data_IF_411646027796
#
_entry.id   IF_411646027796
#
_cell.length_a   1.000
_cell.length_b   1.000
_cell.length_c   1.000
_cell.angle_alpha   90.00
_cell.angle_beta   90.00
_cell.angle_gamma   90.00
#
_symmetry.space_group_name_H-M   'P 1'
#
loop_
_entity.id
_entity.type
_entity.pdbx_description
1 polymer ?
#
# COMPACT_ATOMS: atom_id res chain seq x y z
N UNK A 1 -9.48 -6.19 -13.63
CA UNK A 1 -8.33 -6.55 -12.14
C UNK A 1 -9.49 -6.09 -10.92
N UNK A 2 -9.40 -7.15 -10.33
CA UNK A 2 -10.68 -6.99 -9.01
C UNK A 2 -9.25 -7.68 -7.95
N UNK A 3 -9.27 -7.45 -6.45
CA UNK A 3 -9.11 -7.84 -5.24
C UNK A 3 -9.94 -7.54 -4.04
N UNK A 4 -10.39 -9.04 -3.64
CA UNK A 4 -11.31 -8.69 -1.99
C UNK A 4 -9.90 -8.52 -0.82
N UNK A 5 -10.48 -7.97 0.17
CA UNK A 5 -9.45 -7.25 1.17
C UNK A 5 -10.87 -7.64 2.40
N UNK A 6 -10.58 -8.53 3.44
CA UNK A 6 -11.21 -7.86 5.15
C UNK A 6 -10.91 -6.71 4.99
N UNK A 7 -12.15 -5.79 5.41
CA UNK A 7 -11.45 -4.51 6.17
C UNK A 7 -12.65 -4.28 7.04
N UNK A 8 -12.29 -4.15 8.42
CA UNK A 8 -12.78 -4.23 9.55
C UNK A 8 -13.30 -5.55 9.35
N UNK A 9 -14.68 -5.42 9.65
CA UNK A 9 -15.73 -6.64 10.14
C UNK A 9 -16.23 -7.27 8.27
N UNK A 10 -15.68 -6.74 7.50
CA UNK A 10 -16.64 -6.72 6.03
C UNK A 10 -15.41 -6.95 4.97
N UNK A 11 -15.94 -7.88 4.13
CA UNK A 11 -15.23 -8.23 2.86
C UNK A 11 -15.63 -7.01 1.62
N UNK A 12 -14.49 -6.56 1.25
CA UNK A 12 -14.83 -5.52 0.34
C UNK A 12 -13.94 -5.82 -1.02
N UNK A 13 -14.61 -5.64 -2.11
CA UNK A 13 -14.16 -6.22 -3.69
C UNK A 13 -13.44 -5.04 -4.29
N UNK A 14 -12.80 -4.72 -4.38
CA UNK A 14 -12.05 -3.99 -4.41
C UNK A 14 -11.43 -3.95 -6.77
N UNK A 15 -11.99 -2.87 -7.33
CA UNK A 15 -11.65 -2.82 -9.13
C UNK A 15 -10.30 -2.08 -8.97
N UNK A 16 -9.99 -2.17 -10.19
CA UNK A 16 -9.10 -1.26 -10.93
C UNK A 16 -8.94 0.08 -10.06
N UNK A 17 -10.34 0.90 -10.09
CA UNK A 17 -10.25 2.44 -10.15
C UNK A 17 -10.04 2.64 -8.53
N UNK A 18 -10.53 1.87 -8.02
CA UNK A 18 -10.12 2.08 -6.59
C UNK A 18 -8.86 1.80 -6.11
N UNK A 19 -7.78 1.08 -6.96
CA UNK A 19 -6.64 0.96 -6.43
C UNK A 19 -6.25 1.67 -7.10
N UNK A 20 -6.18 2.72 -7.97
CA UNK A 20 -6.00 3.96 -8.63
C UNK A 20 -6.28 5.11 -7.53
N UNK A 21 -7.45 4.93 -6.98
CA UNK A 21 -7.48 6.07 -6.26
C UNK A 21 -6.99 6.07 -4.64
N UNK A 22 -6.35 4.48 -4.46
CA UNK A 22 -5.60 4.51 -2.85
C UNK A 22 -4.37 4.77 -3.63
N UNK A 23 -3.63 4.40 -4.57
CA UNK A 23 -2.60 5.21 -5.40
C UNK A 23 -2.06 6.51 -5.13
N UNK A 24 -3.16 7.00 -5.72
CA UNK A 24 -2.90 8.43 -5.69
C UNK A 24 -3.21 9.25 -4.41
N UNK A 25 -3.95 8.42 -3.62
CA UNK A 25 -4.19 8.86 -1.73
C UNK A 25 -2.71 8.89 -1.15
N UNK A 26 -2.07 7.70 -1.71
CA UNK A 26 -0.30 7.13 -1.09
C UNK A 26 -0.01 8.10 -1.66
N UNK A 27 0.55 8.16 -2.60
CA UNK A 27 1.05 9.23 -3.41
C UNK A 27 1.00 10.65 -2.69
N UNK A 28 0.02 11.61 -3.02
CA UNK A 28 -0.43 12.47 -2.00
C UNK A 28 0.34 12.74 -1.08
N UNK A 29 -0.32 11.48 0.12
CA UNK A 29 0.45 11.47 1.73
C UNK A 29 1.79 11.53 1.88
N UNK A 30 2.91 10.79 0.83
CA UNK A 30 4.00 10.68 0.50
C UNK A 30 4.38 11.87 0.26
N UNK A 31 4.26 12.47 -0.71
CA UNK A 31 4.79 13.75 -1.08
C UNK A 31 4.44 14.95 -0.39
N UNK A 32 3.58 15.20 0.86
CA UNK A 32 3.27 16.24 1.47
C UNK A 32 4.30 16.06 3.15
N UNK A 33 4.83 14.46 3.21
CA UNK A 33 5.37 13.81 4.28
C UNK A 33 7.14 14.41 4.34
N UNK A 34 7.35 14.97 5.03
CA UNK A 34 9.25 15.42 4.98
C UNK A 34 9.89 14.23 5.15
N UNK A 35 9.29 13.20 5.95
CA UNK A 35 10.12 12.10 6.42
C UNK A 35 10.01 11.00 5.28
N UNK A 36 8.89 11.49 4.39
CA UNK A 36 8.36 9.70 3.60
C UNK A 36 8.39 10.09 1.95
N UNK A 37 8.87 11.29 1.72
CA UNK A 37 9.02 12.67 0.02
C UNK A 37 10.11 11.63 -0.54
N UNK A 38 10.72 10.93 -0.47
CA UNK A 38 11.81 10.59 -1.18
C UNK A 38 11.45 8.98 -1.64
N UNK A 39 10.34 8.39 -0.90
CA UNK A 39 9.44 6.95 -1.84
C UNK A 39 7.99 7.71 -2.81
N UNK A 40 7.61 8.81 -2.88
CA UNK A 40 6.84 9.08 -3.68
C UNK A 40 7.38 9.01 -5.14
N UNK A 41 8.83 9.64 -5.86
CA UNK A 41 8.95 9.51 -7.35
C UNK A 41 8.42 8.01 -8.07
N UNK A 42 9.05 7.47 -7.34
CA UNK A 42 8.78 5.53 -7.80
C UNK A 42 7.41 4.98 -7.38
N UNK A 43 6.45 5.50 -7.07
CA UNK A 43 4.83 5.32 -6.66
C UNK A 43 4.26 6.12 -8.10
N UNK A 44 4.70 7.73 -8.06
CA UNK A 44 4.53 8.60 -8.91
C UNK A 44 4.32 7.79 -10.56
N UNK A 45 5.45 7.13 -10.68
CA UNK A 45 5.67 6.19 -12.14
C UNK A 45 5.31 4.61 -12.40
N UNK A 46 4.26 4.58 -11.35
CA UNK A 46 4.41 3.54 -11.29
C UNK A 46 2.98 3.05 -11.73
N UNK A 47 2.29 2.47 -13.13
CA UNK A 47 0.42 1.72 -12.51
C UNK A 47 0.47 0.88 -12.23
N UNK A 48 -0.90 0.81 -11.64
CA UNK A 48 -1.65 -0.51 -11.28
C UNK A 48 -1.68 -1.25 -12.09
N UNK A 49 -1.44 -2.97 -11.49
CA UNK A 49 -1.43 -3.86 -12.18
C UNK A 49 -1.98 -5.34 -11.33
N UNK A 50 -2.01 -6.23 -12.17
CA UNK A 50 -2.40 -7.36 -11.58
C UNK A 50 -1.66 -8.95 -11.53
N UNK A 51 -0.97 -9.60 -10.96
CA UNK A 51 -0.86 -11.42 -11.62
C UNK A 51 -1.13 -12.16 -10.38
N UNK A 52 -1.73 -13.33 -10.74
CA UNK A 52 -2.47 -14.41 -9.48
C UNK A 52 -2.73 -13.53 -8.47
N UNK A 53 -4.08 -12.37 -8.34
CA UNK A 53 -4.69 -12.28 -7.54
C UNK A 53 -4.08 -11.42 -6.58
N UNK A 54 -2.40 -11.07 -6.77
CA UNK A 54 -2.02 -10.27 -6.23
C UNK A 54 -1.59 -8.52 -6.72
N UNK A 55 -1.99 -7.53 -6.32
CA UNK A 55 -2.28 -5.77 -6.93
C UNK A 55 -1.04 -4.73 -6.36
N UNK A 56 -0.39 -4.99 -7.44
CA UNK A 56 0.86 -3.82 -7.40
C UNK A 56 0.44 -2.69 -8.26
N UNK A 57 1.93 -1.66 -7.46
CA UNK A 57 2.12 -0.44 -8.61
C UNK A 57 3.58 -0.39 -8.33
N UNK A 58 4.70 -0.88 -9.58
CA UNK A 58 5.81 -0.95 -9.38
C UNK A 58 6.84 -1.37 -8.50
N UNK A 59 7.04 -1.18 -7.73
CA UNK A 59 7.64 -2.36 -6.28
C UNK A 59 6.85 -2.01 -5.11
N UNK A 60 5.29 -1.23 -5.30
CA UNK A 60 4.69 -1.56 -4.33
C UNK A 60 3.86 -2.65 -4.83
N UNK A 61 3.17 -3.18 -3.33
CA UNK A 61 1.94 -4.60 -3.19
C UNK A 61 0.99 -3.80 -2.32
N UNK A 62 -0.43 -3.79 -2.45
CA UNK A 62 -1.54 -3.87 -1.62
C UNK A 62 -1.66 -5.53 -1.19
N UNK A 63 -1.65 -5.02 0.09
CA UNK A 63 -1.96 -6.27 1.37
C UNK A 63 -3.01 -6.01 2.03
N UNK A 64 -3.46 -7.22 2.55
CA UNK A 64 -4.47 -7.18 3.77
C UNK A 64 -3.60 -7.56 5.05
N UNK A 65 -3.66 -6.38 6.09
CA UNK A 65 -3.11 -6.29 7.46
C UNK A 65 -4.05 -6.19 8.60
N UNK A 66 -4.16 -7.03 9.16
CA UNK A 66 -5.04 -6.42 10.57
C UNK A 66 -6.17 -6.28 10.37
N UNK A 67 -6.87 -6.65 9.37
CA UNK A 67 -8.61 -6.53 8.53
C UNK A 67 -8.13 -4.92 7.86
N UNK A 68 -7.53 -4.59 7.65
CA UNK A 68 -6.72 -3.09 6.49
C UNK A 68 -6.57 -3.38 5.24
N UNK A 69 -6.63 -2.15 4.19
CA UNK A 69 -5.85 -2.60 3.36
C UNK A 69 -4.57 -1.77 3.33
N UNK A 70 -3.83 -2.20 3.23
CA UNK A 70 -2.38 -1.27 3.26
C UNK A 70 -1.45 -1.64 1.94
N UNK A 71 -0.78 -0.31 1.61
CA UNK A 71 0.41 -0.61 0.15
C UNK A 71 2.21 -0.54 0.85
N UNK A 72 2.60 -2.22 0.42
CA UNK A 72 3.65 -1.90 1.39
C UNK A 72 4.87 -1.79 0.02
N UNK A 73 5.52 -0.96 0.05
CA UNK A 73 7.15 -0.98 -0.85
C UNK A 73 7.62 -2.28 -0.41
N UNK A 74 8.03 -2.89 -1.53
CA UNK A 74 9.04 -4.25 -1.22
C UNK A 74 10.06 -3.88 -1.34
N UNK A 75 10.85 -3.90 0.01
CA UNK A 75 12.32 -3.46 -0.39
C UNK A 75 13.59 -4.42 -0.87
N UNK A 76 14.58 -4.34 -1.54
CA UNK A 76 15.74 -4.71 -2.10
C UNK A 76 15.66 -6.07 -1.26
N UNK A 77 16.27 -7.56 -1.68
CA UNK A 77 16.62 -8.52 -0.17
C UNK A 77 17.70 -8.14 0.03
N UNK A 78 17.63 -7.83 1.65
CA UNK A 78 19.26 -6.88 2.74
C UNK A 78 18.82 -7.82 3.63
N UNK A 79 19.71 -8.04 4.59
CA UNK A 79 19.75 -8.38 5.66
C UNK A 79 19.40 -7.69 6.98
N UNK A 80 18.79 -6.34 6.88
CA UNK A 80 17.40 -5.95 7.17
C UNK A 80 16.40 -5.26 6.49
N UNK A 81 15.43 -6.01 6.34
CA UNK A 81 14.08 -5.56 5.35
C UNK A 81 13.48 -4.65 6.04
N UNK A 82 13.51 -3.41 5.28
CA UNK A 82 13.06 -1.88 6.04
C UNK A 82 11.57 -2.06 4.72
N UNK A 83 10.50 -1.89 5.12
CA UNK A 83 9.00 -1.97 4.33
C UNK A 83 8.37 -0.64 4.69
N UNK A 84 7.93 0.25 3.98
CA UNK A 84 7.55 1.26 3.80
C UNK A 84 5.98 0.93 3.46
N UNK A 85 4.86 1.52 4.58
CA UNK A 85 3.53 0.75 4.51
C UNK A 85 2.65 2.30 4.94
N UNK A 86 1.78 2.37 3.57
CA UNK A 86 0.76 3.10 3.65
C UNK A 86 -0.50 2.54 4.37
N UNK A 87 -0.76 3.08 5.25
CA UNK A 87 -2.01 2.36 5.80
C UNK A 87 -3.42 2.83 5.22
N UNK A 88 -4.24 2.37 5.18
CA UNK A 88 -5.64 3.01 4.49
C UNK A 88 -6.63 2.76 5.68
N UNK A 89 -7.81 4.06 6.07
CA UNK A 89 -8.64 3.78 6.12
C UNK A 89 -10.16 3.79 5.60
N UNK A 90 -10.88 3.05 6.05
CA UNK A 90 -12.55 3.04 5.29
C UNK A 90 -13.59 3.52 6.28
N UNK A 91 -14.40 4.56 5.94
CA UNK A 91 -15.37 4.96 6.77
C UNK A 91 -16.73 4.35 6.39
N UNK A 92 -17.09 3.71 5.37
CA UNK A 92 -18.27 3.43 5.11
C UNK A 92 -18.92 3.71 3.29
N UNK A 93 -17.47 4.61 2.84
CA UNK A 93 -18.10 4.78 1.73
C UNK A 93 -16.45 5.92 1.35
N UNK A 94 -15.73 6.20 2.00
CA UNK A 94 -14.66 7.01 1.16
C UNK A 94 -13.32 6.37 1.82
N UNK A 95 -12.17 6.39 1.60
CA UNK A 95 -11.10 6.07 1.68
C UNK A 95 -10.16 7.28 1.77
N UNK A 96 -9.10 7.11 3.13
CA UNK A 96 -8.32 7.95 3.15
C UNK A 96 -6.84 7.52 3.81
N UNK A 97 -5.73 7.94 4.04
CA UNK A 97 -4.37 7.31 4.19
C UNK A 97 -4.46 7.57 5.93
N UNK A 98 -4.37 6.76 6.85
CA UNK A 98 -4.55 6.76 8.03
C UNK A 98 -3.34 6.66 8.68
N UNK A 99 -2.21 6.47 8.28
CA UNK A 99 -0.57 6.67 8.51
C UNK A 99 -0.29 5.82 7.49
N UNK A 100 1.66 6.40 7.73
CA UNK A 100 2.74 6.02 6.63
C UNK A 100 3.56 5.62 8.15
N UNK A 101 4.37 4.34 8.06
CA UNK A 101 5.51 3.67 9.08
C UNK A 101 6.24 3.03 7.88
N UNK A 102 7.19 2.61 9.15
CA UNK A 102 8.96 1.95 8.61
C UNK A 102 8.69 1.37 9.65
N UNK A 103 8.60 -0.18 8.61
CA UNK A 103 8.68 -1.45 9.19
C UNK A 103 10.06 -2.40 8.86
N UNK A 104 10.62 -3.10 10.22
CA UNK A 104 12.26 -3.25 9.99
C UNK A 104 11.46 -4.75 10.33
N UNK A 105 11.66 -6.01 9.67
CA UNK A 105 12.31 -7.27 9.57
C UNK A 105 13.53 -7.47 9.65
N UNK A 106 14.28 -7.69 10.67
CA UNK A 106 15.45 -8.63 11.11
C UNK A 106 15.68 -10.26 10.44
N UNK A 107 16.01 -10.39 9.73
CA UNK A 107 15.95 -12.01 9.06
C UNK A 107 16.54 -12.84 10.59
N UNK A 108 15.17 -13.93 10.53
CA UNK A 108 15.99 -14.49 12.27
C UNK A 108 16.80 -14.80 11.77
N UNK A 109 18.19 -15.09 12.76
CA UNK A 109 19.62 -16.10 12.56
C UNK A 109 18.91 -17.35 12.62
#
# INVERSE_FOLDING_TARGET
>A
MTATFAVDDKELTLGREQFEALRMLALDSLTKSERYREFAPDLERSHVWSMDGVVRAGRWLFENRNRQVVLVMNPPRAPVMRFIVVRFAYDGGRWSVAGISDERVTGAR
#
